data_IF_462751071480
#
_entry.id   IF_462751071480
#
_cell.length_a   1.000
_cell.length_b   1.000
_cell.length_c   1.000
_cell.angle_alpha   90.00
_cell.angle_beta   90.00
_cell.angle_gamma   90.00
#
_symmetry.space_group_name_H-M   'P 1'
#
loop_
_entity.id
_entity.type
_entity.pdbx_description
1 polymer ?
#
# COMPACT_ATOMS: atom_id res chain seq x y z
N UNK A 1 0.83 6.96 -17.22
CA UNK A 1 1.97 5.52 -16.93
C UNK A 1 2.88 6.24 -16.19
N UNK A 2 2.57 6.36 -14.98
CA UNK A 2 3.66 6.82 -13.94
C UNK A 2 4.58 5.54 -13.91
N UNK A 3 5.51 5.69 -13.72
CA UNK A 3 7.18 4.61 -13.68
C UNK A 3 6.82 4.21 -12.14
N UNK A 4 6.98 2.92 -11.90
CA UNK A 4 6.71 2.40 -10.80
C UNK A 4 8.19 1.33 -10.79
N UNK A 5 8.22 1.89 -9.58
CA UNK A 5 9.85 0.89 -9.03
C UNK A 5 9.05 -0.81 -8.92
N UNK A 6 9.78 -1.88 -9.41
CA UNK A 6 9.38 -3.17 -8.97
C UNK A 6 8.91 -3.66 -7.48
N UNK A 7 9.43 -2.85 -6.31
CA UNK A 7 9.07 -2.99 -5.25
C UNK A 7 7.50 -1.97 -5.26
N UNK A 8 7.63 -1.28 -5.82
CA UNK A 8 6.36 -0.22 -5.93
C UNK A 8 5.08 -1.10 -6.61
N UNK A 9 5.76 -1.55 -7.29
CA UNK A 9 4.83 -2.81 -8.17
C UNK A 9 4.16 -4.01 -7.45
N UNK A 10 4.73 -4.56 -6.51
CA UNK A 10 4.59 -5.34 -5.37
C UNK A 10 3.66 -4.54 -4.39
N UNK A 11 3.73 -3.49 -4.29
CA UNK A 11 3.30 -2.41 -3.24
C UNK A 11 1.53 -2.90 -3.50
N UNK A 12 1.80 -1.56 -4.89
CA UNK A 12 0.40 -1.87 -5.48
C UNK A 12 -0.47 -2.84 -6.17
N UNK A 13 0.43 -3.94 -6.37
CA UNK A 13 -0.31 -5.28 -6.62
C UNK A 13 -1.09 -5.79 -5.60
N UNK A 14 -0.49 -5.83 -3.82
CA UNK A 14 -0.95 -6.63 -2.99
C UNK A 14 -1.71 -5.36 -2.85
N UNK A 15 -2.04 -4.48 -2.76
CA UNK A 15 -3.08 -3.00 -2.51
C UNK A 15 -4.52 -3.49 -3.04
N UNK A 16 -4.40 -3.74 -4.09
CA UNK A 16 -5.22 -3.69 -5.20
C UNK A 16 -5.81 -5.07 -4.91
N UNK A 17 -5.38 -6.24 -4.92
CA UNK A 17 -5.90 -7.58 -4.05
C UNK A 17 -6.32 -7.49 -3.21
N UNK A 18 -6.12 -6.67 -1.82
CA UNK A 18 -6.82 -6.58 -0.82
C UNK A 18 -7.95 -5.77 -0.86
N UNK A 19 -8.08 -4.84 -1.48
CA UNK A 19 -9.52 -3.78 -2.01
C UNK A 19 -10.23 -4.66 -3.06
N UNK A 20 -9.92 -5.84 -3.26
CA UNK A 20 -10.77 -6.64 -4.17
C UNK A 20 -11.48 -7.79 -3.65
N UNK A 21 -10.77 -8.39 -2.51
CA UNK A 21 -11.19 -9.14 -1.28
C UNK A 21 -12.15 -8.41 -0.07
N UNK A 22 -12.26 -6.84 -0.33
CA UNK A 22 -13.02 -6.22 0.66
C UNK A 22 -11.75 -5.61 1.74
N UNK A 23 -10.46 -5.79 1.98
CA UNK A 23 -9.75 -5.19 2.95
C UNK A 23 -9.41 -3.95 2.74
N UNK A 24 -10.30 -3.16 3.42
CA UNK A 24 -9.85 -1.85 3.60
C UNK A 24 -8.50 -1.14 4.28
N UNK A 25 -8.16 -1.77 5.15
CA UNK A 25 -7.02 -1.30 5.99
C UNK A 25 -6.30 -2.24 6.60
N UNK A 26 -5.10 -1.86 5.74
CA UNK A 26 -3.65 -2.80 5.59
C UNK A 26 -2.58 -2.35 6.62
N UNK A 27 -1.86 -2.52 7.03
CA UNK A 27 -0.62 -2.74 7.99
C UNK A 27 0.53 -2.51 7.28
N UNK A 28 1.95 -1.43 7.26
CA UNK A 28 2.89 -1.68 6.42
C UNK A 28 4.05 -3.12 6.97
N UNK A 29 3.77 -3.56 7.93
CA UNK A 29 4.40 -4.73 8.90
C UNK A 29 3.37 -5.97 7.52
N UNK A 30 2.26 -5.76 7.36
CA UNK A 30 1.60 -7.17 7.07
C UNK A 30 1.63 -6.99 5.34
N UNK A 31 2.05 -5.89 4.68
CA UNK A 31 2.30 -6.02 3.43
C UNK A 31 3.27 -6.00 3.19
N UNK A 32 4.53 -6.20 4.50
CA UNK A 32 5.88 -6.23 4.03
C UNK A 32 6.39 -7.64 3.96
N UNK A 33 4.91 -8.45 5.30
CA UNK A 33 5.43 -9.89 5.51
C UNK A 33 5.14 -10.56 3.96
N UNK A 34 4.09 -10.05 3.29
CA UNK A 34 3.39 -11.14 2.41
C UNK A 34 4.13 -11.01 1.06
N UNK A 35 5.04 -9.50 0.54
CA UNK A 35 5.54 -9.44 -0.34
C UNK A 35 7.83 -9.67 -0.51
N UNK A 36 7.96 -10.06 1.27
CA UNK A 36 9.15 -10.16 1.21
C UNK A 36 10.14 -8.71 1.28
N UNK A 37 9.48 -7.87 1.87
CA UNK A 37 9.77 -6.51 2.15
C UNK A 37 9.82 -6.53 3.77
N UNK A 38 10.70 -5.01 3.97
CA UNK A 38 10.74 -4.81 5.82
C UNK A 38 9.26 -3.85 5.86
N UNK A 39 8.86 -3.53 6.77
CA UNK A 39 7.19 -2.92 7.11
C UNK A 39 7.98 -1.06 7.09
N UNK A 40 9.31 -0.72 7.05
CA UNK A 40 9.82 0.12 6.76
C UNK A 40 9.94 0.62 5.23
N UNK A 41 10.93 -0.06 4.66
CA UNK A 41 10.54 -0.22 2.87
C UNK A 41 9.09 0.28 2.85
N UNK A 42 8.28 -0.59 3.07
CA UNK A 42 6.78 -0.28 2.70
C UNK A 42 6.08 0.87 2.87
N UNK A 43 6.48 1.29 4.33
CA UNK A 43 6.01 2.79 5.05
C UNK A 43 6.75 4.08 4.35
N UNK A 44 8.04 3.89 3.62
CA UNK A 44 8.66 4.63 3.04
C UNK A 44 8.36 5.13 1.56
N UNK A 45 7.61 4.02 1.11
CA UNK A 45 7.35 3.92 -0.57
C UNK A 45 5.39 4.38 -0.35
N UNK A 46 4.72 4.18 0.73
CA UNK A 46 3.13 4.55 0.61
C UNK A 46 2.87 5.98 0.77
N UNK A 47 3.70 6.74 1.11
CA UNK A 47 3.26 8.41 0.84
C UNK A 47 3.32 8.81 -0.42
N UNK A 48 4.49 8.33 -1.38
CA UNK A 48 4.56 8.75 -2.70
C UNK A 48 3.77 7.98 -3.78
N UNK A 49 3.12 6.69 -3.26
CA UNK A 49 2.40 5.90 -3.91
C UNK A 49 0.94 6.36 -3.67
N UNK A 50 0.64 7.20 -2.65
CA UNK A 50 -0.81 7.70 -2.53
C UNK A 50 -0.63 9.18 -3.90
N UNK A 51 0.56 9.87 -3.77
CA UNK A 51 0.32 10.79 -4.86
C UNK A 51 -0.07 10.55 -6.47
N UNK A 52 0.50 9.22 -6.50
CA UNK A 52 0.69 8.95 -8.01
C UNK A 52 -0.07 7.33 -8.88
N UNK A 53 -0.72 6.78 -7.35
CA UNK A 53 -1.36 5.77 -7.61
C UNK A 53 -2.50 6.37 -8.80
N UNK A 54 -2.83 5.23 -9.72
CA UNK A 54 -3.99 5.17 -10.54
C UNK A 54 -5.26 4.49 -10.91
N UNK A 55 -5.12 3.29 -9.68
CA UNK A 55 -5.56 2.15 -9.82
C UNK A 55 -6.45 2.07 -8.24
N UNK A 56 -5.67 2.81 -7.24
CA UNK A 56 -6.15 2.47 -6.03
C UNK A 56 -5.54 4.13 -5.09
N UNK A 57 -7.36 4.52 -4.22
CA UNK A 57 -6.40 5.68 -3.35
C UNK A 57 -6.17 5.08 -2.15
N UNK A 58 -4.73 5.42 -1.97
CA UNK A 58 -4.54 5.41 -0.52
C UNK A 58 -3.77 6.47 0.94
N UNK A 59 -4.86 6.11 1.90
CA UNK A 59 -4.52 7.34 2.67
C UNK A 59 -3.81 6.75 4.20
N UNK A 60 -2.80 7.71 4.73
CA UNK A 60 -2.79 6.90 6.07
C UNK A 60 -3.89 6.99 7.24
N UNK A 61 -4.17 5.74 7.96
CA UNK A 61 -5.35 5.62 8.69
C UNK A 61 -4.65 6.45 9.87
N UNK A 62 -3.73 5.55 10.31
CA UNK A 62 -2.90 5.55 12.29
C UNK A 62 -1.65 4.98 12.26
N UNK A 63 -1.21 4.67 13.57
CA UNK A 63 0.06 4.52 14.09
C UNK A 63 0.06 3.75 15.40
N UNK A 64 -0.23 2.64 15.02
CA UNK A 64 0.43 1.60 16.43
C UNK A 64 1.04 0.33 16.10
N UNK A 65 1.95 0.23 16.47
CA UNK A 65 3.24 -0.92 16.40
C UNK A 65 3.78 -0.49 14.63
N UNK A 66 2.71 -0.66 13.74
CA UNK A 66 3.12 -0.19 12.41
C UNK A 66 1.93 0.73 11.62
N UNK A 67 2.42 1.37 10.66
CA UNK A 67 1.32 2.27 9.92
C UNK A 67 0.28 1.33 9.47
N UNK A 68 -0.89 2.16 9.74
CA UNK A 68 -2.07 1.26 9.05
C UNK A 68 -2.43 2.77 7.91
N UNK A 69 -2.83 2.37 6.92
CA UNK A 69 -3.38 2.41 5.38
C UNK A 69 -4.73 2.22 4.96
N UNK A 70 -5.13 3.29 4.94
CA UNK A 70 -7.37 2.92 4.21
C UNK A 70 -6.71 2.57 2.95
N UNK A 71 -7.14 1.98 1.95
CA UNK A 71 -7.44 1.83 0.72
C UNK A 71 -8.57 1.82 0.41
N UNK A 72 -8.89 2.28 -0.89
CA UNK A 72 -9.80 2.31 -1.75
C UNK A 72 -9.59 2.00 -3.23
N UNK A 73 -11.22 1.19 -3.60
CA UNK A 73 -10.92 1.30 -5.62
C UNK A 73 -10.85 3.34 -5.74
N UNK A 74 -9.87 3.48 -6.79
CA UNK A 74 -10.10 4.82 -6.59
C UNK A 74 -11.40 4.94 -8.20
N UNK A 75 -12.69 5.64 -7.88
CA UNK A 75 -14.08 6.37 -8.22
C UNK A 75 -13.70 6.12 -9.78
#
# INVERSE_FOLDING_TARGET
MSEYTEEEQRILAYLTDSVTRGERYVRSKTIADAIGLTAKQVGSRLPRLAEKSEDVDIEKWGRAKSTTWRVTPEG
#
